data_IF_935912646129
#
_entry.id   IF_935912646129
#
_cell.length_a   1.000
_cell.length_b   1.000
_cell.length_c   1.000
_cell.angle_alpha   90.00
_cell.angle_beta   90.00
_cell.angle_gamma   90.00
#
_symmetry.space_group_name_H-M   'P 1'
#
loop_
_entity.id
_entity.type
_entity.pdbx_description
1 polymer ?
#
# COMPACT_ATOMS: atom_id res chain seq x y z
N UNK A 1 18.21 3.62 39.70
CA UNK A 1 17.51 4.61 39.35
C UNK A 1 17.74 6.20 39.02
N UNK A 2 19.08 6.80 39.71
CA UNK A 2 19.92 7.80 39.30
C UNK A 2 20.68 7.36 38.06
N UNK A 3 20.97 6.17 37.81
CA UNK A 3 21.52 5.90 36.52
C UNK A 3 20.31 6.15 35.26
N UNK A 4 18.72 5.93 34.90
CA UNK A 4 17.92 5.98 34.33
C UNK A 4 17.85 7.51 33.79
N UNK A 5 17.46 8.28 35.44
CA UNK A 5 17.38 10.10 35.13
C UNK A 5 18.29 9.96 34.44
N UNK A 6 19.94 10.00 34.64
CA UNK A 6 21.19 10.50 33.51
C UNK A 6 21.10 10.09 32.45
N UNK A 7 20.45 8.95 32.33
CA UNK A 7 20.31 8.57 30.52
C UNK A 7 19.19 8.85 29.88
N UNK A 8 18.19 9.67 30.99
CA UNK A 8 17.25 10.46 29.97
C UNK A 8 17.90 12.40 30.32
N UNK A 9 18.64 12.18 30.81
CA UNK A 9 19.05 13.88 30.57
C UNK A 9 20.07 13.76 29.48
N UNK A 10 20.82 13.14 29.35
CA UNK A 10 22.39 12.59 28.21
C UNK A 10 21.14 12.81 26.80
N UNK A 11 19.74 12.21 26.91
CA UNK A 11 19.56 11.76 25.74
C UNK A 11 18.62 13.22 25.28
N UNK A 12 18.64 13.97 26.05
CA UNK A 12 18.04 15.32 26.13
C UNK A 12 16.90 15.53 24.88
N UNK A 13 15.77 14.14 25.17
CA UNK A 13 14.46 14.67 24.69
C UNK A 13 13.65 14.80 25.53
N UNK A 14 13.59 15.73 26.36
CA UNK A 14 12.59 16.53 27.56
C UNK A 14 13.53 17.28 28.29
N UNK A 15 12.19 18.60 28.57
CA UNK A 15 12.65 19.88 29.22
C UNK A 15 11.59 19.68 30.53
N UNK A 16 11.81 20.33 31.55
CA UNK A 16 11.10 20.88 32.86
C UNK A 16 10.49 22.07 32.13
N UNK A 17 9.08 22.33 32.55
CA UNK A 17 8.30 23.10 31.86
C UNK A 17 7.03 23.29 33.31
N UNK A 18 6.60 24.67 33.48
CA UNK A 18 5.39 25.10 34.38
C UNK A 18 4.10 24.40 33.73
N UNK A 19 3.46 24.09 34.65
CA UNK A 19 1.96 23.38 34.09
C UNK A 19 0.98 24.90 33.24
N UNK A 20 1.31 24.81 32.27
CA UNK A 20 -0.10 26.36 31.28
C UNK A 20 -1.14 26.38 31.92
N UNK A 21 -1.56 27.21 32.27
CA UNK A 21 -2.31 27.72 32.75
C UNK A 21 -4.06 27.23 32.54
N UNK A 22 -4.46 26.79 31.02
CA UNK A 22 -5.72 26.48 30.72
C UNK A 22 -5.22 24.87 30.38
N UNK A 23 -4.16 24.21 30.99
CA UNK A 23 -4.18 22.51 30.77
C UNK A 23 -4.23 21.59 32.56
N UNK A 24 -5.34 20.78 32.38
CA UNK A 24 -5.22 19.91 33.25
C UNK A 24 -4.00 19.37 33.30
N UNK A 25 -3.59 19.13 34.52
CA UNK A 25 -2.44 17.61 34.63
C UNK A 25 -2.98 15.87 34.44
N UNK A 26 -2.42 15.79 33.43
CA UNK A 26 -2.90 14.15 33.50
C UNK A 26 -1.67 13.42 34.78
N UNK A 27 -2.97 12.42 35.58
CA UNK A 27 -1.75 11.80 36.61
C UNK A 27 -1.35 10.92 35.99
N UNK A 28 0.19 10.38 37.16
CA UNK A 28 0.64 9.10 36.65
C UNK A 28 1.08 8.35 37.48
N UNK A 29 1.57 7.08 37.38
CA UNK A 29 1.89 5.90 38.51
C UNK A 29 3.47 5.63 37.84
N UNK A 30 3.66 5.37 39.10
CA UNK A 30 5.01 3.99 38.74
C UNK A 30 4.54 2.47 38.65
N UNK A 31 4.73 1.86 37.52
CA UNK A 31 4.97 0.13 37.35
C UNK A 31 6.07 -0.24 36.92
N UNK A 32 5.81 -1.31 38.10
CA UNK A 32 7.42 -1.92 38.40
C UNK A 32 7.64 -3.21 37.77
N UNK A 33 8.47 -3.88 37.18
CA UNK A 33 8.89 -4.72 36.36
C UNK A 33 10.36 -5.55 37.04
N UNK A 34 9.92 -6.55 37.28
CA UNK A 34 11.74 -7.83 37.47
C UNK A 34 11.84 -8.62 36.15
N UNK A 35 12.79 -8.10 35.40
CA UNK A 35 13.48 -8.92 34.52
C UNK A 35 13.73 -10.06 35.09
N UNK A 36 13.92 -11.06 34.37
CA UNK A 36 15.10 -12.60 34.84
C UNK A 36 15.69 -13.01 33.61
N UNK A 37 16.88 -13.38 33.77
CA UNK A 37 17.72 -13.99 32.67
C UNK A 37 16.76 -15.27 32.47
N UNK A 38 17.35 -16.26 31.23
CA UNK A 38 16.98 -17.51 30.90
C UNK A 38 17.37 -18.56 31.80
N UNK A 39 17.81 -18.33 32.93
CA UNK A 39 18.98 -19.41 34.28
C UNK A 39 17.47 -18.85 35.52
N UNK A 40 16.72 -17.81 35.25
CA UNK A 40 15.99 -17.54 36.51
C UNK A 40 16.55 -16.48 37.35
N UNK A 41 17.83 -15.90 37.26
CA UNK A 41 18.34 -14.94 37.44
C UNK A 41 17.60 -13.25 37.45
N UNK A 42 17.86 -12.25 38.34
CA UNK A 42 17.90 -11.54 38.40
C UNK A 42 18.26 -10.90 37.20
N UNK A 43 18.04 -10.01 36.37
CA UNK A 43 18.57 -9.16 34.94
C UNK A 43 18.46 -8.15 35.28
N UNK A 44 17.34 -7.78 35.49
CA UNK A 44 17.36 -5.76 36.13
C UNK A 44 15.87 -6.23 36.89
N UNK A 45 15.79 -4.62 37.44
CA UNK A 45 14.52 -4.07 38.28
C UNK A 45 13.82 -3.14 36.83
N UNK A 46 12.75 -3.05 36.78
CA UNK A 46 12.27 -1.74 35.30
C UNK A 46 11.41 -1.41 35.89
N UNK A 47 11.69 0.28 36.27
CA UNK A 47 10.41 1.09 36.54
C UNK A 47 10.12 1.71 35.42
N UNK A 48 8.88 2.12 35.18
CA UNK A 48 8.09 2.90 34.15
C UNK A 48 6.90 4.06 35.13
N UNK A 49 7.46 5.38 34.25
CA UNK A 49 6.88 6.12 35.08
C UNK A 49 5.42 5.99 34.07
N UNK A 50 4.17 6.16 34.10
CA UNK A 50 2.78 5.87 32.85
C UNK A 50 2.41 6.73 33.28
N UNK A 51 1.91 7.42 32.37
CA UNK A 51 0.39 8.31 32.57
C UNK A 51 -0.54 7.23 32.96
N UNK A 52 -1.82 7.68 33.89
CA UNK A 52 -2.83 7.47 34.10
C UNK A 52 -3.81 7.59 33.32
N UNK A 53 -3.51 6.28 32.18
CA UNK A 53 -4.76 6.64 30.85
C UNK A 53 -6.26 5.93 30.88
N UNK A 54 -6.66 6.10 32.34
CA UNK A 54 -8.28 5.62 32.91
C UNK A 54 -9.31 7.05 32.63
N UNK A 55 -8.49 8.17 31.89
CA UNK A 55 -9.12 9.29 31.80
C UNK A 55 -9.99 9.49 30.73
N UNK A 56 -9.76 7.94 30.09
CA UNK A 56 -11.13 7.59 29.13
C UNK A 56 -12.57 7.37 29.18
N UNK A 57 -13.44 8.97 28.44
CA UNK A 57 -14.65 8.81 29.17
C UNK A 57 -15.36 7.24 27.78
N UNK A 58 -15.98 6.68 28.67
CA UNK A 58 -17.12 5.29 27.86
C UNK A 58 -17.77 6.75 26.73
N UNK A 59 -18.14 6.21 25.62
CA UNK A 59 -18.60 6.91 24.40
C UNK A 59 -17.81 8.13 23.67
N UNK A 60 -17.06 8.38 24.35
CA UNK A 60 -16.05 9.17 24.08
C UNK A 60 -14.68 9.01 23.24
N UNK A 61 -13.73 8.49 23.88
CA UNK A 61 -12.50 8.38 23.07
C UNK A 61 -12.06 6.60 23.93
N UNK A 62 -13.06 6.07 24.86
CA UNK A 62 -12.26 4.70 24.80
C UNK A 62 -12.65 3.76 23.93
N UNK A 63 -13.41 3.57 22.42
CA UNK A 63 -12.94 2.91 21.39
C UNK A 63 -11.34 3.44 20.59
N UNK A 64 -10.85 4.45 20.97
CA UNK A 64 -10.16 5.04 20.06
C UNK A 64 -8.40 4.45 20.62
N UNK A 65 -8.23 3.27 20.39
CA UNK A 65 -7.20 3.05 20.47
C UNK A 65 -6.20 3.26 19.55
N UNK A 66 -5.80 4.67 19.58
CA UNK A 66 -4.55 5.38 18.61
C UNK A 66 -3.31 4.39 19.21
N UNK A 67 -3.03 3.52 18.50
CA UNK A 67 -1.53 3.22 18.14
C UNK A 67 -1.30 3.76 17.01
N UNK A 68 0.03 4.83 16.73
CA UNK A 68 0.57 5.79 16.06
C UNK A 68 1.34 4.99 15.21
N UNK A 69 1.69 3.50 15.52
CA UNK A 69 2.43 2.44 14.52
C UNK A 69 1.60 2.11 13.79
N UNK A 70 1.46 1.84 12.63
CA UNK A 70 0.86 0.78 11.50
C UNK A 70 1.80 0.21 12.00
N UNK A 71 1.15 -1.34 12.06
CA UNK A 71 2.22 -2.61 11.65
C UNK A 71 2.22 -3.09 10.36
N UNK A 72 3.12 -3.22 10.16
CA UNK A 72 3.94 -3.75 8.71
C UNK A 72 2.71 -4.47 8.09
N UNK A 73 1.79 -5.78 8.55
CA UNK A 73 1.05 -6.71 8.27
C UNK A 73 -0.77 -5.92 8.17
N UNK A 74 -0.72 -5.03 8.70
CA UNK A 74 -1.72 -3.85 8.33
C UNK A 74 -1.74 -3.07 6.68
N UNK A 75 -0.37 -2.67 6.51
CA UNK A 75 -0.09 -2.09 5.75
C UNK A 75 -0.27 -3.09 4.03
N UNK A 76 0.50 -4.13 4.38
CA UNK A 76 0.70 -5.76 3.52
C UNK A 76 -0.84 -5.82 3.49
N UNK A 77 -2.02 -6.26 4.07
CA UNK A 77 -3.22 -6.42 4.10
C UNK A 77 -3.68 -4.91 3.13
N UNK A 78 -3.32 -3.97 3.45
CA UNK A 78 -4.59 -2.92 2.48
C UNK A 78 -3.87 -3.27 1.50
N UNK A 79 -2.52 -3.04 0.97
CA UNK A 79 -1.74 -3.31 -0.34
C UNK A 79 -2.66 -4.62 -1.31
N UNK A 80 -2.86 -5.75 -0.08
CA UNK A 80 -3.37 -7.41 -0.99
C UNK A 80 -4.83 -6.70 -1.23
N UNK A 81 -5.61 -5.97 -0.61
CA UNK A 81 -7.27 -6.07 -0.59
C UNK A 81 -7.35 -4.82 -2.06
N UNK A 82 -6.01 -3.39 -2.10
CA UNK A 82 -6.07 -2.73 -3.32
C UNK A 82 -5.56 -3.26 -4.31
N UNK A 83 -4.75 -4.24 -4.37
CA UNK A 83 -4.42 -4.98 -6.02
C UNK A 83 -5.77 -5.84 -6.02
N UNK A 84 -6.27 -6.36 -5.35
CA UNK A 84 -7.83 -7.20 -5.38
C UNK A 84 -8.16 -6.14 -6.50
N UNK A 85 -8.91 -4.86 -5.99
CA UNK A 85 -9.96 -4.24 -6.42
C UNK A 85 -9.00 -3.47 -8.31
N UNK A 86 -7.37 -3.90 -8.45
CA UNK A 86 -7.72 -3.72 -9.61
C UNK A 86 -8.16 -4.11 -10.61
N UNK A 87 -8.68 -5.40 -10.69
CA UNK A 87 -9.73 -6.55 -11.36
C UNK A 87 -10.99 -6.61 -11.18
N UNK A 88 -11.70 -4.96 -10.97
CA UNK A 88 -12.79 -4.30 -11.25
C UNK A 88 -12.14 -2.40 -11.30
N UNK A 89 -11.26 -1.85 -11.24
CA UNK A 89 -10.33 -0.63 -11.01
C UNK A 89 -9.70 -0.51 -12.04
N UNK A 90 -9.63 -0.51 -13.18
CA UNK A 90 -7.53 -0.64 -13.94
C UNK A 90 -7.62 0.44 -14.23
N UNK A 91 -7.65 1.62 -13.56
CA UNK A 91 -7.69 2.91 -13.35
C UNK A 91 -6.70 2.94 -12.33
N UNK A 92 -6.62 2.71 -10.90
CA UNK A 92 -5.39 2.35 -9.96
C UNK A 92 -4.43 1.30 -10.47
N UNK A 93 -4.50 0.77 -11.52
CA UNK A 93 -3.46 -0.57 -11.28
C UNK A 93 -2.37 0.03 -11.49
N UNK A 94 -1.47 1.27 -12.01
CA UNK A 94 -0.52 1.99 -12.25
C UNK A 94 0.15 2.29 -10.65
N UNK A 95 -0.83 3.12 -10.34
CA UNK A 95 -0.63 3.32 -9.20
C UNK A 95 -0.36 2.11 -7.66
N UNK A 96 -0.87 1.16 -8.08
CA UNK A 96 -0.85 -0.19 -7.07
C UNK A 96 0.19 -0.92 -7.29
N UNK A 97 0.62 -0.38 -8.75
CA UNK A 97 1.31 -1.65 -9.23
C UNK A 97 3.26 -1.06 -8.72
N UNK A 98 3.29 0.22 -8.47
CA UNK A 98 4.09 1.08 -8.42
C UNK A 98 3.94 0.68 -6.59
N UNK A 99 3.05 0.90 -5.79
CA UNK A 99 3.08 0.85 -4.17
C UNK A 99 3.58 -0.94 -4.11
N UNK A 100 2.88 -2.12 -4.71
CA UNK A 100 3.20 -3.22 -4.10
C UNK A 100 4.88 -3.62 -4.44
N UNK A 101 5.92 -2.56 -5.04
CA UNK A 101 7.22 -3.37 -5.03
C UNK A 101 8.18 -2.64 -3.90
N UNK A 102 7.19 -1.79 -2.87
CA UNK A 102 7.92 -1.75 -1.37
C UNK A 102 7.60 -2.54 -0.73
N UNK A 103 6.40 -3.23 -0.70
CA UNK A 103 5.65 -4.29 0.78
C UNK A 103 6.54 -4.50 1.26
N UNK A 104 7.77 -4.87 0.94
CA UNK A 104 8.84 -5.59 1.81
C UNK A 104 8.99 -4.71 3.01
N UNK A 105 9.21 -2.89 2.84
CA UNK A 105 10.17 -2.13 3.51
C UNK A 105 9.06 -0.89 2.85
N UNK A 106 8.10 -0.42 3.41
CA UNK A 106 7.04 0.58 2.86
C UNK A 106 8.04 1.88 3.88
N UNK A 107 7.71 2.64 3.42
CA UNK A 107 7.93 4.23 3.68
C UNK A 107 6.72 4.96 4.26
N UNK A 108 7.02 5.64 5.01
CA UNK A 108 6.08 6.96 4.92
C UNK A 108 5.13 8.02 4.33
N UNK A 109 6.48 7.79 3.18
CA UNK A 109 5.51 8.65 1.65
C UNK A 109 4.85 7.15 1.07
N UNK A 110 4.74 6.17 0.86
CA UNK A 110 4.56 4.92 0.12
C UNK A 110 2.96 4.29 1.00
N UNK A 111 2.91 5.28 2.60
CA UNK A 111 1.78 4.69 3.76
C UNK A 111 1.10 6.43 3.06
N UNK A 112 1.02 7.28 2.62
CA UNK A 112 0.29 8.63 2.43
C UNK A 112 -0.10 8.46 1.01
N UNK A 113 1.10 7.39 0.17
CA UNK A 113 0.13 7.52 -1.13
C UNK A 113 -0.92 6.33 -1.03
N UNK A 114 -0.75 5.40 -0.18
CA UNK A 114 -1.52 3.88 -0.08
C UNK A 114 -3.29 5.03 0.61
N UNK A 115 -2.86 5.60 1.30
CA UNK A 115 -4.39 6.71 1.69
C UNK A 115 -4.66 7.22 0.61
N UNK A 116 -3.61 7.85 -0.08
CA UNK A 116 -4.44 8.87 -1.40
C UNK A 116 -5.37 7.62 -2.54
N UNK A 117 -4.74 6.50 -3.03
CA UNK A 117 -5.68 6.00 -3.90
C UNK A 117 -6.96 5.30 -3.16
N UNK A 118 -6.71 5.01 -1.70
CA UNK A 118 -8.00 4.48 -0.62
C UNK A 118 -8.96 5.43 -0.94
N UNK A 119 -8.52 7.06 -0.73
CA UNK A 119 -9.54 7.96 -0.69
C UNK A 119 -10.05 8.21 -2.04
N UNK A 120 -9.44 8.19 -2.99
CA UNK A 120 -9.82 8.11 -4.41
C UNK A 120 -10.88 6.98 -4.57
N UNK A 121 -10.87 5.96 -4.35
CA UNK A 121 -11.71 4.89 -4.33
C UNK A 121 -13.04 5.04 -3.20
N UNK A 122 -13.04 5.52 -2.45
CA UNK A 122 -13.97 6.16 -1.57
C UNK A 122 -14.61 6.82 -2.04
N UNK A 123 -14.34 8.03 -2.56
CA UNK A 123 -14.72 8.86 -3.58
C UNK A 123 -15.66 8.60 -4.70
N UNK A 124 -15.29 7.64 -5.18
CA UNK A 124 -16.11 7.29 -6.44
C UNK A 124 -16.36 5.35 -6.85
N UNK A 125 -17.28 5.58 -5.54
CA UNK A 125 -17.70 4.07 -5.67
C UNK A 125 -18.43 3.35 -6.68
N UNK A 126 -18.89 4.21 -7.76
CA UNK A 126 -19.91 3.99 -8.96
C UNK A 126 -19.01 3.79 -10.29
N UNK A 127 -17.37 4.15 -10.25
CA UNK A 127 -16.43 3.75 -10.89
C UNK A 127 -16.32 2.48 -10.85
N UNK A 128 -16.13 1.84 -11.96
CA UNK A 128 -15.52 0.33 -12.19
C UNK A 128 -15.73 -0.16 -14.22
N UNK A 129 -15.29 -1.14 -14.39
CA UNK A 129 -15.58 -1.93 -15.68
C UNK A 129 -17.28 -1.75 -16.00
N UNK A 130 -17.47 -1.17 -17.01
CA UNK A 130 -18.69 -1.74 -17.95
C UNK A 130 -19.07 -2.71 -18.80
N UNK A 131 -19.27 -3.59 -18.91
CA UNK A 131 -19.60 -4.60 -19.86
C UNK A 131 -20.92 -4.22 -20.69
N UNK A 132 -20.60 -3.72 -21.95
CA UNK A 132 -22.02 -3.04 -22.99
C UNK A 132 -22.78 -4.86 -23.32
N UNK A 133 -23.65 -5.07 -23.38
CA UNK A 133 -24.56 -6.32 -24.22
C UNK A 133 -24.53 -5.51 -25.31
N UNK A 134 -24.61 -4.82 -26.00
CA UNK A 134 -25.03 -4.07 -27.07
C UNK A 134 -23.31 -3.53 -27.74
N UNK A 135 -22.42 -4.56 -28.20
CA UNK A 135 -20.72 -3.78 -28.79
C UNK A 135 -21.20 -4.85 -29.61
N UNK A 136 -20.00 -4.40 -30.49
CA UNK A 136 -19.73 -4.97 -31.75
C UNK A 136 -19.28 -6.02 -30.94
N UNK A 137 -18.89 -7.09 -31.75
CA UNK A 137 -17.51 -8.45 -31.30
C UNK A 137 -16.43 -8.07 -32.49
N UNK A 138 -15.88 -6.77 -31.94
CA UNK A 138 -14.07 -6.53 -32.41
C UNK A 138 -13.32 -6.53 -31.69
N UNK A 139 -12.44 -7.33 -31.57
CA UNK A 139 -10.99 -7.40 -30.58
C UNK A 139 -10.34 -6.15 -30.88
N UNK A 140 -9.57 -5.13 -29.80
CA UNK A 140 -8.86 -4.70 -29.96
C UNK A 140 -7.95 -4.12 -28.89
N UNK A 141 -6.93 -4.05 -29.10
CA UNK A 141 -6.01 -3.71 -28.12
C UNK A 141 -4.72 -2.47 -28.11
N UNK A 142 -4.35 -2.19 -26.98
CA UNK A 142 -3.58 -0.63 -27.13
C UNK A 142 -2.47 -1.19 -26.33
N UNK A 143 -1.45 -1.36 -26.34
CA UNK A 143 0.15 -1.25 -26.17
C UNK A 143 0.62 0.03 -25.20
N UNK A 144 1.06 0.29 -24.54
CA UNK A 144 1.92 1.61 -23.70
C UNK A 144 3.30 0.89 -23.08
N UNK A 145 4.33 2.00 -23.32
CA UNK A 145 5.55 1.86 -22.24
C UNK A 145 6.03 3.14 -21.96
N UNK A 146 6.53 2.93 -20.68
CA UNK A 146 7.35 3.83 -19.98
C UNK A 146 9.17 3.12 -19.80
N UNK A 147 9.60 4.37 -21.15
CA UNK A 147 11.33 3.85 -21.07
C UNK A 147 11.79 4.50 -19.99
N UNK A 148 12.29 3.52 -18.96
CA UNK A 148 13.04 3.60 -18.02
C UNK A 148 12.28 4.37 -16.95
N UNK A 149 11.03 4.49 -16.96
CA UNK A 149 10.16 5.02 -15.82
C UNK A 149 10.40 4.89 -14.30
N UNK A 150 10.92 3.73 -14.21
CA UNK A 150 11.53 3.92 -12.49
C UNK A 150 12.82 4.25 -12.55
N UNK A 151 13.07 5.40 -11.88
CA UNK A 151 13.87 5.94 -12.08
C UNK A 151 14.93 4.82 -10.93
N UNK A 152 14.27 4.21 -9.92
CA UNK A 152 15.65 3.41 -8.99
C UNK A 152 16.27 2.07 -9.78
N UNK A 153 15.57 1.66 -10.92
CA UNK A 153 15.72 0.93 -11.28
C UNK A 153 16.01 0.56 -12.98
N UNK A 154 15.96 1.90 -13.49
CA UNK A 154 16.09 2.00 -15.14
C UNK A 154 14.91 1.16 -15.57
N UNK A 155 14.06 0.49 -15.03
CA UNK A 155 13.49 -0.52 -15.57
C UNK A 155 12.12 0.10 -16.29
N UNK A 156 11.96 -0.25 -17.58
CA UNK A 156 10.32 -0.15 -17.94
C UNK A 156 9.33 -0.44 -17.48
N UNK A 157 7.85 0.47 -16.94
CA UNK A 157 6.35 -0.70 -16.73
C UNK A 157 5.81 -0.76 -18.32
N UNK A 158 5.64 -1.79 -18.49
CA UNK A 158 4.35 -2.11 -19.63
C UNK A 158 2.89 -1.98 -19.18
N UNK A 159 1.73 -1.40 -19.77
CA UNK A 159 0.63 -1.16 -19.81
C UNK A 159 -0.14 -2.02 -21.18
N UNK A 160 -1.22 -2.67 -21.05
CA UNK A 160 -1.83 -2.62 -22.03
C UNK A 160 -3.68 -2.89 -21.88
N UNK A 161 -4.18 -2.25 -22.41
CA UNK A 161 -5.50 -2.59 -22.71
C UNK A 161 -5.85 -3.70 -23.87
N UNK A 162 -7.07 -4.26 -23.60
CA UNK A 162 -8.14 -5.08 -24.53
C UNK A 162 -9.34 -4.56 -24.14
N UNK A 163 -9.69 -4.33 -25.10
CA UNK A 163 -11.49 -4.09 -25.66
C UNK A 163 -11.83 -5.16 -26.36
N UNK A 164 -12.81 -5.89 -26.37
CA UNK A 164 -14.10 -6.54 -27.21
C UNK A 164 -15.44 -5.29 -26.95
N UNK A 165 -15.36 -4.75 -28.49
CA UNK A 165 -15.55 -3.99 -29.09
C UNK A 165 -16.04 -2.53 -28.29
N UNK A 166 -16.79 -2.17 -27.20
CA UNK A 166 -16.46 -1.08 -26.53
C UNK A 166 -16.16 -1.48 -25.01
N UNK A 167 -16.15 -2.51 -24.51
CA UNK A 167 -16.31 -3.14 -22.85
C UNK A 167 -14.81 -3.26 -23.09
N UNK A 168 -13.86 -3.18 -21.96
CA UNK A 168 -12.54 -2.95 -21.92
C UNK A 168 -12.95 -5.07 -20.87
N UNK A 169 -11.96 -5.66 -21.38
CA UNK A 169 -12.38 -6.98 -20.86
C UNK A 169 -10.99 -7.49 -20.05
N UNK A 170 -9.83 -7.15 -20.64
CA UNK A 170 -8.28 -7.04 -20.20
C UNK A 170 -7.16 -6.57 -20.19
N UNK A 171 -6.60 -6.18 -18.77
CA UNK A 171 -5.75 -5.08 -18.69
C UNK A 171 -4.94 -5.29 -17.43
N UNK A 172 -3.49 -4.73 -17.85
CA UNK A 172 -2.30 -5.10 -17.17
C UNK A 172 -1.58 -3.98 -16.88
N UNK A 173 -0.76 -3.71 -15.91
CA UNK A 173 0.16 -2.86 -15.89
C UNK A 173 1.36 -3.56 -14.80
N UNK A 174 2.84 -3.91 -15.89
CA UNK A 174 3.61 -4.79 -15.09
C UNK A 174 4.98 -3.75 -15.25
N UNK A 175 5.65 -3.86 -14.57
CA UNK A 175 7.56 -3.59 -14.27
C UNK A 175 8.01 -4.65 -15.20
N UNK A 176 9.13 -4.56 -16.16
CA UNK A 176 9.65 -5.61 -16.58
C UNK A 176 10.85 -5.98 -15.50
N UNK A 177 11.55 -7.22 -16.03
CA UNK A 177 12.55 -7.73 -15.10
C UNK A 177 13.78 -6.95 -15.85
N UNK A 178 13.52 -7.61 -17.16
CA UNK A 178 14.65 -6.73 -18.15
C UNK A 178 14.76 -5.10 -18.02
N UNK A 179 15.93 -4.50 -18.16
CA UNK A 179 16.13 -3.03 -18.20
C UNK A 179 16.26 -3.30 -20.34
N UNK A 180 15.51 -2.17 -20.80
CA UNK A 180 15.75 -1.76 -22.25
C UNK A 180 16.67 -0.82 -22.45
N UNK A 181 16.97 -1.36 -23.63
CA UNK A 181 18.74 -0.46 -23.89
C UNK A 181 17.93 0.56 -24.44
N UNK A 182 16.36 0.43 -25.14
CA UNK A 182 16.32 1.88 -25.97
C UNK A 182 14.59 1.90 -25.60
N UNK A 183 13.52 3.04 -26.42
CA UNK A 183 12.47 3.39 -26.03
C UNK A 183 11.78 2.46 -27.02
N UNK A 184 12.70 2.54 -28.21
CA UNK A 184 11.92 1.78 -29.35
C UNK A 184 12.06 0.14 -29.19
N UNK A 185 13.19 -0.41 -27.90
CA UNK A 185 13.00 -2.29 -27.63
C UNK A 185 12.25 -2.02 -26.19
N UNK A 186 11.68 -1.26 -25.73
CA UNK A 186 10.59 -1.39 -24.52
C UNK A 186 9.34 -1.23 -25.92
N UNK A 187 8.83 -0.71 -26.17
CA UNK A 187 7.68 -0.56 -27.20
C UNK A 187 7.37 -2.00 -27.45
N UNK A 188 8.46 -2.50 -28.57
CA UNK A 188 8.77 -3.89 -28.77
C UNK A 188 8.34 -5.21 -27.99
N UNK A 189 8.83 -5.44 -26.98
CA UNK A 189 8.46 -5.78 -25.45
C UNK A 189 7.06 -6.06 -25.09
N UNK A 190 6.36 -4.52 -25.21
CA UNK A 190 5.39 -3.69 -25.02
C UNK A 190 4.45 -5.00 -25.68
N UNK A 191 4.38 -4.35 -27.34
CA UNK A 191 4.00 -5.15 -28.09
C UNK A 191 3.71 -6.63 -27.49
N UNK A 192 4.67 -7.20 -27.81
CA UNK A 192 4.73 -9.06 -27.76
C UNK A 192 3.93 -9.38 -27.09
N UNK A 193 4.25 -8.52 -25.40
CA UNK A 193 3.47 -9.50 -24.37
C UNK A 193 2.08 -9.25 -24.42
N UNK A 194 1.16 -7.75 -25.37
CA UNK A 194 0.12 -8.08 -25.72
C UNK A 194 -0.11 -8.76 -26.65
N UNK A 195 -0.11 -9.28 -27.54
CA UNK A 195 0.04 -10.27 -28.66
C UNK A 195 -0.16 -11.39 -28.38
N UNK A 196 0.64 -12.00 -27.13
CA UNK A 196 0.41 -12.90 -26.21
C UNK A 196 -1.12 -12.80 -25.83
N UNK A 197 -1.37 -11.70 -24.96
CA UNK A 197 -2.42 -11.96 -24.50
C UNK A 197 -3.76 -11.61 -25.57
N UNK A 198 -3.81 -10.93 -26.37
CA UNK A 198 -4.43 -10.95 -27.78
C UNK A 198 -4.77 -12.49 -28.32
N UNK A 199 -3.62 -13.36 -28.43
CA UNK A 199 -3.33 -14.54 -29.26
C UNK A 199 -4.32 -15.85 -27.94
N UNK A 200 -4.68 -15.41 -26.80
CA UNK A 200 -4.75 -16.67 -26.04
C UNK A 200 -6.47 -16.18 -25.84
N UNK A 201 -6.44 -14.51 -25.71
CA UNK A 201 -8.47 -14.42 -26.21
C UNK A 201 -8.69 -14.79 -27.45
N UNK A 202 -7.98 -14.87 -28.35
CA UNK A 202 -8.37 -15.28 -29.44
C UNK A 202 -9.23 -16.77 -29.80
N UNK A 203 -7.82 -17.59 -28.99
CA UNK A 203 -7.76 -19.24 -28.64
C UNK A 203 -9.40 -19.34 -27.75
N UNK A 204 -9.41 -18.44 -26.70
CA UNK A 204 -10.44 -18.59 -25.70
C UNK A 204 -11.78 -17.93 -26.05
N UNK A 205 -12.00 -17.23 -27.01
CA UNK A 205 -13.55 -16.50 -27.87
C UNK A 205 -13.65 -17.87 -29.23
N UNK A 206 -12.82 -18.44 -29.72
CA UNK A 206 -13.07 -19.67 -31.09
C UNK A 206 -13.36 -20.44 -29.93
N UNK A 207 -12.38 -21.21 -28.45
CA UNK A 207 -13.27 -22.27 -28.05
C UNK A 207 -14.40 -21.77 -27.21
N UNK A 208 -15.02 -20.79 -27.15
CA UNK A 208 -16.25 -20.59 -26.57
C UNK A 208 -17.34 -20.24 -27.87
N UNK A 209 -16.75 -20.67 -29.51
CA UNK A 209 -17.74 -20.35 -30.47
C UNK A 209 -18.32 -19.22 -30.77
N UNK A 210 -17.52 -17.84 -30.10
CA UNK A 210 -17.45 -16.72 -30.39
C UNK A 210 -17.90 -15.94 -31.54
N UNK A 211 -18.38 -15.59 -32.58
CA UNK A 211 -17.50 -14.76 -33.81
C UNK A 211 -16.95 -13.77 -33.60
N UNK A 212 -15.67 -13.25 -33.53
CA UNK A 212 -15.72 -11.83 -33.54
C UNK A 212 -14.30 -11.59 -34.84
N UNK A 213 -14.81 -9.90 -35.30
CA UNK A 213 -13.71 -9.54 -36.36
C UNK A 213 -12.60 -8.77 -35.85
#
# INVERSE_FOLDING_TARGET
>A
MQDEITTLETNHNWFLTDLPSDKTTIGCRWVYKIKYNADGSIERYKARLVVKGYTQLEGVDFLDTFSLVAKLTTVRLLLALVTYLTTTRPDIAFAVQHLSQFVSSPTTAHHQATFRVLRYLKGTPGLGVFLSAHSSLQLKAFSDFDWAGCVDSRRSITGFSVYLGSSLISWHSKKKTTVSKSSSEAEYRALASTTCELQWITYLLEDLRVPFV
#
